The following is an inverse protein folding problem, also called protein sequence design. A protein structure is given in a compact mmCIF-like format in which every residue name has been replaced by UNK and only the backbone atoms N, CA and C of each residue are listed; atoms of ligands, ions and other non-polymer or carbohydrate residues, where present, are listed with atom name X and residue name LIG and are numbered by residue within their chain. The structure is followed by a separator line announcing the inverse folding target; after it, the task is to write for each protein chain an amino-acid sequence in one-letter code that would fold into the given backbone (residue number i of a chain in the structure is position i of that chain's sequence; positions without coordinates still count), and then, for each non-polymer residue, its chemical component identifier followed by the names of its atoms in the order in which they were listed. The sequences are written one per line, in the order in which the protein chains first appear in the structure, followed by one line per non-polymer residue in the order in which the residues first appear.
data_IF_181742943564
#
_entry.id   IF_181742943564
#
_cell.length_a   1.000
_cell.length_b   1.000
_cell.length_c   1.000
_cell.angle_alpha   90.00
_cell.angle_beta   90.00
_cell.angle_gamma   90.00
#
_symmetry.space_group_name_H-M   'P 1'
#
loop_
_entity.id
_entity.type
_entity.pdbx_description
1 polymer ?
#
# COMPACT_ATOMS: atom_id res chain seq x y z
N UNK A 1 59.97 33.86 -89.73
CA UNK A 1 60.24 34.17 -90.67
C UNK A 1 61.67 33.72 -91.03
N UNK A 2 62.16 32.53 -91.62
CA UNK A 2 63.66 32.31 -91.82
C UNK A 2 63.80 32.80 -92.75
N UNK A 3 64.76 33.77 -92.42
CA UNK A 3 66.15 34.34 -93.73
C UNK A 3 66.53 33.29 -94.06
N UNK A 4 66.56 32.75 -95.75
CA UNK A 4 67.32 31.64 -96.29
C UNK A 4 68.49 32.39 -96.81
N UNK A 5 69.03 30.97 -96.07
CA UNK A 5 70.76 30.92 -95.75
C UNK A 5 71.46 30.89 -97.61
N UNK A 6 72.65 32.13 -97.10
CA UNK A 6 73.77 32.16 -98.43
C UNK A 6 74.04 31.00 -98.63
N UNK A 7 74.41 30.35 -100.63
CA UNK A 7 74.51 28.99 -100.48
C UNK A 7 76.00 28.71 -99.95
N UNK A 8 77.07 29.18 -99.23
CA UNK A 8 77.90 29.41 -98.97
C UNK A 8 77.79 28.89 -97.06
N UNK A 9 76.81 29.61 -96.67
CA UNK A 9 76.06 29.32 -95.35
C UNK A 9 75.61 28.29 -95.08
N UNK A 10 75.27 27.90 -96.38
CA UNK A 10 74.37 26.40 -96.56
C UNK A 10 75.18 25.12 -96.57
N UNK A 11 76.44 25.09 -97.52
CA UNK A 11 77.07 24.42 -97.01
C UNK A 11 78.04 24.13 -96.32
N UNK A 12 78.75 25.33 -95.68
CA UNK A 12 79.44 24.85 -94.20
C UNK A 12 78.18 24.38 -92.65
N UNK A 13 76.78 24.90 -92.78
CA UNK A 13 76.14 24.55 -92.07
C UNK A 13 75.84 22.52 -92.67
N UNK A 14 76.61 22.31 -93.47
CA UNK A 14 75.63 21.07 -93.89
C UNK A 14 76.86 20.63 -93.61
N UNK A 15 78.16 20.96 -93.73
CA UNK A 15 79.21 19.66 -93.45
C UNK A 15 79.61 19.83 -91.94
N UNK A 16 79.27 20.62 -91.36
CA UNK A 16 79.03 20.50 -89.52
C UNK A 16 78.28 19.53 -89.30
N UNK A 17 76.78 19.62 -89.58
CA UNK A 17 76.06 18.74 -89.44
C UNK A 17 76.18 17.72 -89.83
N UNK A 18 76.86 16.86 -90.73
CA UNK A 18 77.24 15.66 -91.58
C UNK A 18 78.21 15.59 -90.47
N UNK A 19 79.36 15.77 -90.08
CA UNK A 19 80.82 15.62 -89.06
C UNK A 19 79.83 15.16 -87.72
N UNK A 20 78.95 16.10 -87.22
CA UNK A 20 77.89 15.52 -86.28
C UNK A 20 77.07 14.57 -86.02
N UNK A 21 76.42 14.42 -87.58
CA UNK A 21 75.54 12.99 -87.25
C UNK A 21 76.88 11.52 -87.23
N UNK A 22 78.02 11.72 -87.74
CA UNK A 22 79.05 11.06 -88.22
C UNK A 22 79.38 10.56 -86.41
N UNK A 23 79.46 11.37 -85.78
CA UNK A 23 80.12 11.43 -84.44
C UNK A 23 79.16 10.95 -83.17
N UNK A 24 78.21 11.15 -84.12
CA UNK A 24 77.02 10.67 -82.95
C UNK A 24 76.94 9.35 -83.35
N UNK A 25 76.77 8.72 -84.71
CA UNK A 25 76.83 7.24 -84.86
C UNK A 25 78.11 6.81 -84.27
N UNK A 26 79.22 7.32 -84.11
CA UNK A 26 80.68 6.85 -83.89
C UNK A 26 79.90 6.73 -82.38
N UNK A 27 79.29 8.08 -81.36
CA UNK A 27 79.47 7.76 -79.74
C UNK A 27 78.34 6.22 -79.04
N UNK A 28 77.02 6.38 -80.59
CA UNK A 28 76.32 4.91 -80.54
C UNK A 28 77.07 3.67 -80.21
N UNK A 29 77.92 3.63 -80.78
CA UNK A 29 78.90 2.43 -80.95
C UNK A 29 79.63 2.29 -80.15
N UNK A 30 79.99 3.42 -79.13
CA UNK A 30 80.71 3.17 -77.84
C UNK A 30 80.24 3.08 -76.64
N UNK A 31 79.10 3.40 -76.21
CA UNK A 31 77.89 2.63 -75.34
C UNK A 31 76.76 1.96 -75.30
N UNK A 32 77.08 0.51 -74.98
CA UNK A 32 76.23 -0.20 -75.23
C UNK A 32 75.04 -0.44 -74.43
N UNK A 33 73.96 -0.85 -75.07
CA UNK A 33 72.69 -1.99 -74.17
C UNK A 33 73.05 -2.39 -73.29
N UNK A 34 73.12 -1.70 -71.74
CA UNK A 34 71.95 -2.87 -71.08
C UNK A 34 73.19 -3.58 -70.71
N UNK A 35 74.22 -3.06 -69.40
CA UNK A 35 74.36 -4.11 -68.47
C UNK A 35 73.45 -5.23 -67.85
N UNK A 36 72.94 -6.54 -68.50
CA UNK A 36 72.35 -7.51 -68.31
C UNK A 36 73.36 -8.61 -67.44
N UNK A 37 73.60 -8.81 -66.76
CA UNK A 37 73.97 -9.90 -66.11
C UNK A 37 75.01 -10.94 -66.35
N UNK A 38 75.92 -11.17 -65.34
CA UNK A 38 76.45 -12.62 -65.22
C UNK A 38 76.45 -13.23 -63.92
N UNK A 39 75.80 -14.21 -63.54
CA UNK A 39 76.60 -15.23 -62.31
C UNK A 39 77.58 -15.44 -62.19
N UNK A 40 78.29 -15.56 -60.59
CA UNK A 40 79.08 -16.79 -60.29
C UNK A 40 79.42 -16.51 -58.89
N UNK A 41 78.28 -16.50 -57.73
CA UNK A 41 79.30 -16.33 -56.58
C UNK A 41 78.45 -16.68 -55.44
N UNK A 42 78.02 -17.97 -55.61
CA UNK A 42 77.05 -18.43 -54.64
C UNK A 42 77.84 -19.97 -54.16
N UNK A 43 78.38 -20.10 -53.31
CA UNK A 43 78.41 -21.24 -52.51
C UNK A 43 79.83 -21.59 -51.78
N UNK A 44 79.31 -21.92 -50.64
CA UNK A 44 80.73 -22.65 -49.76
C UNK A 44 80.43 -21.68 -48.28
N UNK A 45 80.39 -22.16 -46.91
CA UNK A 45 79.80 -23.33 -46.72
C UNK A 45 79.47 -22.94 -45.10
N UNK A 46 78.59 -23.47 -44.75
CA UNK A 46 78.19 -23.69 -42.73
C UNK A 46 78.74 -24.81 -42.72
N UNK A 47 79.88 -25.20 -41.35
CA UNK A 47 79.10 -26.07 -40.65
C UNK A 47 79.85 -26.06 -39.25
N UNK A 48 79.10 -26.58 -38.09
CA UNK A 48 79.62 -27.39 -36.79
C UNK A 48 80.65 -26.68 -35.80
N UNK A 49 81.14 -27.60 -34.56
CA UNK A 49 80.38 -28.38 -33.79
C UNK A 49 80.19 -27.95 -32.38
N UNK A 50 78.94 -28.17 -31.57
CA UNK A 50 78.81 -29.20 -30.69
C UNK A 50 78.99 -29.09 -29.33
N UNK A 51 78.43 -29.68 -29.01
CA UNK A 51 78.79 -30.07 -27.03
C UNK A 51 78.83 -30.07 -25.78
N UNK A 52 78.96 -29.60 -24.83
CA UNK A 52 78.26 -31.39 -24.24
C UNK A 52 77.55 -30.52 -22.87
N UNK A 53 76.33 -31.50 -22.60
CA UNK A 53 76.38 -32.07 -21.35
C UNK A 53 76.90 -31.20 -19.56
N UNK A 54 74.78 -31.01 -19.26
CA UNK A 54 74.39 -31.63 -17.84
C UNK A 54 75.08 -32.50 -17.20
N UNK A 55 75.54 -32.32 -15.97
CA UNK A 55 75.11 -32.90 -15.08
C UNK A 55 75.64 -32.99 -13.43
N UNK A 56 76.48 -31.98 -13.14
CA UNK A 56 77.00 -32.01 -11.80
C UNK A 56 76.83 -31.30 -10.64
N UNK A 57 76.06 -29.91 -10.88
CA UNK A 57 75.63 -28.67 -10.30
C UNK A 57 74.30 -28.34 -10.30
N UNK A 58 73.26 -29.42 -10.15
CA UNK A 58 72.14 -28.98 -9.40
C UNK A 58 71.42 -30.31 -8.57
N UNK A 59 72.72 -31.33 -7.76
CA UNK A 59 72.58 -31.95 -7.30
C UNK A 59 72.59 -30.45 -5.43
N UNK A 60 72.71 -29.14 -6.07
CA UNK A 60 72.27 -28.22 -5.09
C UNK A 60 71.34 -27.59 -5.39
N UNK A 61 70.46 -27.75 -6.37
CA UNK A 61 68.95 -27.25 -6.52
C UNK A 61 68.61 -27.85 -5.63
N UNK A 62 68.92 -28.84 -4.71
CA UNK A 62 67.36 -29.69 -3.64
C UNK A 62 67.90 -29.14 -2.54
N UNK A 63 68.73 -28.63 -2.29
CA UNK A 63 69.24 -28.20 -0.60
C UNK A 63 68.95 -26.39 -0.32
N UNK A 64 68.99 -25.87 -1.33
CA UNK A 64 68.33 -24.41 -1.60
C UNK A 64 66.84 -24.16 -1.51
N UNK A 65 66.45 -25.13 -2.03
CA UNK A 65 64.65 -24.92 -2.26
C UNK A 65 63.87 -25.35 -1.14
N UNK A 66 64.69 -25.64 0.11
CA UNK A 66 63.97 -26.09 1.11
C UNK A 66 64.15 -25.41 2.08
N UNK A 67 65.11 -24.37 2.62
CA UNK A 67 64.97 -23.19 3.39
C UNK A 67 64.37 -21.59 3.39
N UNK A 68 64.32 -22.11 1.47
CA UNK A 68 64.17 -20.33 1.40
C UNK A 68 62.89 -20.29 1.03
N UNK A 69 61.94 -21.49 0.99
CA UNK A 69 60.35 -21.41 1.10
C UNK A 69 59.72 -21.32 2.12
N UNK A 70 60.48 -21.19 3.18
CA UNK A 70 60.00 -20.82 4.94
C UNK A 70 60.32 -19.76 5.51
N UNK A 71 60.80 -18.81 4.67
CA UNK A 71 60.83 -16.83 5.13
C UNK A 71 60.56 -16.33 3.76
N UNK A 72 60.61 -16.87 2.67
CA UNK A 72 60.11 -15.90 1.38
C UNK A 72 58.46 -15.87 1.31
N UNK A 73 57.52 -16.31 1.77
CA UNK A 73 56.31 -16.40 2.24
C UNK A 73 56.03 -15.20 2.15
N UNK A 74 56.41 -14.24 3.44
CA UNK A 74 55.94 -13.20 3.49
C UNK A 74 56.76 -12.08 3.42
N UNK A 75 57.86 -11.89 3.34
CA UNK A 75 59.06 -10.89 3.02
C UNK A 75 59.30 -11.17 1.43
N UNK A 76 59.32 -11.98 0.90
CA UNK A 76 58.94 -12.45 -0.51
C UNK A 76 58.17 -11.36 -1.29
N UNK A 77 56.91 -11.87 -0.61
CA UNK A 77 55.84 -11.15 -1.62
C UNK A 77 55.83 -9.64 -2.33
N UNK A 78 56.17 -8.79 -1.07
CA UNK A 78 56.55 -7.48 -1.04
C UNK A 78 57.60 -7.17 -1.80
N UNK A 79 59.16 -7.82 -1.47
CA UNK A 79 60.70 -7.59 -2.34
C UNK A 79 60.27 -8.63 -3.46
N UNK A 80 59.73 -9.82 -3.59
CA UNK A 80 58.91 -9.93 -4.99
C UNK A 80 58.35 -9.58 -6.17
N UNK A 81 57.64 -8.83 -5.61
CA UNK A 81 57.11 -7.60 -6.61
C UNK A 81 57.68 -5.97 -6.60
N UNK A 82 58.18 -6.12 -5.64
CA UNK A 82 59.18 -5.25 -6.48
C UNK A 82 60.43 -5.55 -6.75
N UNK A 83 61.11 -6.51 -6.82
CA UNK A 83 62.24 -6.90 -7.57
C UNK A 83 62.02 -7.07 -8.94
N UNK A 84 60.77 -8.05 -9.04
CA UNK A 84 60.00 -8.77 -9.96
C UNK A 84 59.42 -7.32 -11.15
N UNK A 85 58.99 -5.91 -10.26
CA UNK A 85 58.94 -4.92 -10.84
C UNK A 85 60.50 -4.77 -11.41
N UNK A 86 60.95 -4.43 -10.40
CA UNK A 86 63.03 -3.63 -10.83
C UNK A 86 63.26 -4.52 -12.27
N UNK A 87 63.13 -5.47 -12.10
CA UNK A 87 63.31 -6.43 -13.49
C UNK A 87 63.03 -6.70 -14.24
N UNK A 88 61.24 -6.31 -14.72
CA UNK A 88 60.58 -5.37 -15.25
C UNK A 88 60.93 -4.10 -15.98
N UNK A 89 61.22 -3.38 -15.04
CA UNK A 89 61.49 -2.25 -15.22
C UNK A 89 63.28 -2.16 -16.05
N UNK A 90 63.80 -2.86 -15.17
CA UNK A 90 65.33 -3.13 -16.15
C UNK A 90 65.46 -3.92 -17.29
N UNK A 91 64.52 -5.18 -17.65
CA UNK A 91 64.03 -5.56 -18.58
C UNK A 91 63.37 -4.43 -19.66
N UNK A 92 62.37 -3.90 -19.24
CA UNK A 92 62.02 -3.04 -20.14
C UNK A 92 62.63 -1.86 -20.29
N UNK A 93 63.41 -1.27 -19.41
CA UNK A 93 64.75 -0.26 -19.76
C UNK A 93 65.54 -0.97 -20.60
N UNK A 94 66.13 -2.24 -20.71
CA UNK A 94 67.00 -2.84 -21.61
C UNK A 94 66.31 -3.10 -23.09
N UNK A 95 64.94 -3.51 -22.56
CA UNK A 95 63.82 -3.92 -24.03
C UNK A 95 63.95 -2.18 -24.67
N UNK A 96 63.68 -1.21 -24.08
CA UNK A 96 64.07 0.47 -24.93
C UNK A 96 64.83 0.51 -24.70
N UNK A 97 66.18 0.54 -24.34
CA UNK A 97 68.03 0.48 -24.89
C UNK A 97 67.79 -0.23 -25.98
N UNK A 98 67.43 -1.83 -26.17
CA UNK A 98 68.17 -2.24 -27.37
C UNK A 98 66.39 -2.31 -28.30
N UNK A 99 65.21 -2.23 -28.05
CA UNK A 99 64.47 -1.47 -29.17
C UNK A 99 64.78 0.13 -29.13
N UNK A 100 65.16 0.94 -28.47
CA UNK A 100 66.52 1.96 -29.28
C UNK A 100 67.85 2.05 -30.04
N UNK A 101 68.04 1.25 -29.38
CA UNK A 101 69.62 0.94 -30.56
C UNK A 101 68.94 -0.03 -31.93
N UNK A 102 68.28 -0.77 -31.78
CA UNK A 102 67.73 -1.80 -33.11
C UNK A 102 66.64 -0.16 -34.08
N UNK A 103 66.06 0.70 -33.37
CA UNK A 103 65.36 1.96 -34.14
C UNK A 103 66.61 2.72 -34.56
N UNK A 104 67.92 2.73 -33.65
CA UNK A 104 69.08 3.54 -34.33
C UNK A 104 70.05 2.72 -35.28
N UNK A 105 69.66 1.52 -35.20
CA UNK A 105 70.27 0.82 -35.84
C UNK A 105 69.31 0.33 -37.05
N UNK A 106 68.35 0.11 -37.43
CA UNK A 106 67.19 0.53 -38.49
C UNK A 106 67.45 2.17 -38.97
N UNK A 107 67.68 3.34 -38.21
CA UNK A 107 67.69 4.49 -38.97
C UNK A 107 69.40 4.75 -39.57
N UNK A 108 70.35 4.48 -39.80
CA UNK A 108 71.40 4.16 -39.61
C UNK A 108 71.46 3.14 -41.07
N UNK A 109 70.85 2.44 -40.75
CA UNK A 109 70.87 1.35 -41.85
C UNK A 109 69.55 2.26 -43.15
N UNK A 110 68.71 2.59 -43.11
CA UNK A 110 68.09 3.78 -43.84
C UNK A 110 68.49 4.81 -44.26
N UNK A 111 69.71 5.20 -43.47
CA UNK A 111 70.94 6.29 -43.82
C UNK A 111 71.53 5.87 -44.95
N UNK A 112 72.33 4.82 -44.32
CA UNK A 112 73.05 4.20 -45.39
C UNK A 112 72.88 3.74 -46.33
N UNK A 113 71.75 2.94 -46.32
CA UNK A 113 71.07 2.82 -48.01
C UNK A 113 70.45 4.01 -48.62
N UNK A 114 69.87 5.31 -47.79
CA UNK A 114 70.12 6.18 -49.18
C UNK A 114 70.78 7.01 -49.36
N UNK A 115 72.27 6.76 -48.54
CA UNK A 115 73.88 7.16 -49.33
C UNK A 115 74.69 6.34 -50.09
N UNK A 116 73.82 4.81 -49.85
CA UNK A 116 74.42 3.91 -51.05
C UNK A 116 73.05 4.30 -52.61
N UNK A 117 72.05 4.13 -52.31
CA UNK A 117 71.28 4.67 -53.45
C UNK A 117 71.72 6.21 -54.24
N UNK A 118 71.79 6.94 -53.26
CA UNK A 118 72.68 8.42 -54.19
C UNK A 118 73.81 8.23 -54.54
N UNK A 119 74.64 7.30 -53.96
CA UNK A 119 76.28 7.20 -54.93
C UNK A 119 75.61 6.31 -56.12
N UNK A 120 75.07 5.68 -56.15
CA UNK A 120 74.30 4.91 -57.31
C UNK A 120 73.36 5.08 -58.39
N UNK A 121 72.88 6.37 -57.80
CA UNK A 121 72.13 7.01 -58.97
C UNK A 121 72.98 8.27 -59.28
N UNK A 122 73.68 8.94 -58.75
CA UNK A 122 74.61 9.82 -59.20
C UNK A 122 75.83 9.08 -59.93
N UNK A 123 75.82 7.72 -60.18
CA UNK A 123 76.95 7.30 -60.85
C UNK A 123 76.65 7.57 -62.60
N UNK A 124 77.20 8.31 -63.22
CA UNK A 124 77.52 8.71 -64.55
C UNK A 124 77.64 7.54 -65.18
N UNK A 125 77.86 6.10 -64.76
CA UNK A 125 77.41 5.13 -65.57
C UNK A 125 76.26 4.25 -65.03
N UNK A 126 75.42 4.49 -64.43
CA UNK A 126 74.08 3.71 -63.74
C UNK A 126 73.73 3.31 -65.38
N UNK A 127 73.29 1.80 -65.52
CA UNK A 127 72.17 1.57 -66.86
C UNK A 127 71.16 2.56 -66.99
N UNK A 128 70.30 3.72 -66.41
CA UNK A 128 69.69 4.63 -66.58
C UNK A 128 70.07 5.53 -66.66
N UNK A 129 70.97 5.84 -66.67
CA UNK A 129 71.99 7.06 -67.08
C UNK A 129 72.19 7.07 -68.59
N UNK A 130 72.70 5.58 -68.69
CA UNK A 130 73.15 4.79 -70.21
C UNK A 130 72.30 4.92 -71.15
N UNK A 131 70.72 4.14 -70.78
CA UNK A 131 70.15 4.26 -71.37
C UNK A 131 68.88 5.92 -71.89
N UNK A 132 69.69 6.47 -70.94
CA UNK A 132 68.85 8.21 -71.08
C UNK A 132 69.96 8.63 -72.09
N UNK A 133 71.34 8.72 -72.13
CA UNK A 133 71.83 9.40 -73.17
C UNK A 133 72.03 8.99 -74.05
N UNK A 134 71.31 7.10 -74.39
CA UNK A 134 71.56 6.37 -75.48
C UNK A 134 70.22 7.17 -76.19
N UNK A 135 69.22 7.04 -75.82
CA UNK A 135 68.01 7.50 -76.14
C UNK A 135 68.12 9.06 -76.62
N UNK A 136 68.87 10.25 -75.89
CA UNK A 136 69.06 11.56 -76.25
C UNK A 136 69.95 11.74 -77.44
N UNK A 137 70.84 10.85 -77.51
CA UNK A 137 72.06 10.51 -78.66
C UNK A 137 71.01 10.23 -79.99
N UNK A 138 70.14 9.43 -79.93
CA UNK A 138 69.49 8.86 -80.97
C UNK A 138 68.53 9.86 -81.40
N UNK A 139 67.76 10.67 -80.38
CA UNK A 139 66.93 11.59 -80.95
C UNK A 139 67.78 12.65 -81.29
N UNK A 140 68.52 13.44 -80.73
CA UNK A 140 69.48 14.24 -81.32
C UNK A 140 70.23 14.41 -83.05
N UNK A 141 70.57 12.51 -83.18
CA UNK A 141 70.99 12.16 -84.21
C UNK A 141 69.24 12.15 -85.28
N UNK A 142 68.64 11.89 -85.26
CA UNK A 142 67.23 12.18 -85.62
C UNK A 142 66.93 13.40 -85.80
N UNK A 143 67.20 13.98 -85.38
CA UNK A 143 66.54 16.27 -85.49
C UNK A 143 67.75 16.35 -86.45
N UNK A 144 69.20 16.10 -86.08
CA UNK A 144 70.25 16.15 -87.07
C UNK A 144 70.32 15.82 -88.48
N UNK A 145 69.51 14.63 -88.87
CA UNK A 145 69.09 13.87 -90.13
C UNK A 145 68.23 14.72 -90.45
N UNK A 146 67.44 14.75 -90.18
CA UNK A 146 66.13 15.09 -90.89
C UNK A 146 66.19 16.82 -90.98
N UNK A 147 66.97 17.67 -90.19
CA UNK A 147 67.75 19.22 -90.42
C UNK A 147 68.60 19.12 -91.91
N UNK A 148 69.25 17.84 -91.57
CA UNK A 148 70.40 17.83 -93.15
C UNK A 148 69.26 17.47 -94.41
N UNK A 149 68.30 16.62 -94.34
CA UNK A 149 67.61 16.46 -95.68
C UNK A 149 66.95 17.42 -95.91
N UNK A 150 66.26 18.28 -94.84
CA UNK A 150 65.51 19.82 -95.47
C UNK A 150 66.56 20.73 -95.85
N UNK A 151 67.79 21.02 -95.10
CA UNK A 151 68.48 21.83 -95.59
C UNK A 151 69.19 21.46 -97.02
N UNK A 152 69.71 20.07 -97.41
CA UNK A 152 70.48 19.98 -98.95
C UNK A 152 68.54 19.58 -99.91
N UNK A 153 67.85 19.78 -99.62
CA UNK A 153 66.43 19.38 -100.59
C UNK A 153 65.69 21.16 -100.52
N UNK A 154 65.52 21.72 -99.55
CA UNK A 154 64.86 22.53 -99.69
C UNK A 154 65.55 24.27 -98.93
N UNK A 155 66.83 23.85 -98.38
CA UNK A 155 67.27 25.29 -97.82
C UNK A 155 66.93 25.90 -96.64
N UNK A 156 66.38 25.02 -95.76
CA UNK A 156 65.23 25.70 -94.59
C UNK A 156 65.36 25.09 -93.61
N UNK A 157 65.28 25.16 -92.42
CA UNK A 157 65.12 24.86 -91.04
C UNK A 157 64.11 24.42 -89.69
N UNK A 158 62.49 24.16 -90.66
CA UNK A 158 61.70 24.41 -90.29
C UNK A 158 61.22 22.82 -88.81
N UNK A 159 62.11 22.50 -89.33
CA UNK A 159 62.20 20.52 -89.06
C UNK A 159 62.66 20.87 -87.24
N UNK A 160 63.94 22.16 -87.12
CA UNK A 160 64.17 21.73 -86.26
C UNK A 160 63.42 23.22 -85.07
N UNK A 161 63.15 23.73 -85.55
CA UNK A 161 62.26 25.09 -84.90
C UNK A 161 61.10 24.21 -84.24
N UNK A 162 60.17 23.39 -85.11
CA UNK A 162 59.20 22.62 -84.49
C UNK A 162 59.69 21.58 -83.41
N UNK A 163 61.21 21.09 -83.63
CA UNK A 163 61.23 19.41 -82.46
C UNK A 163 61.60 20.51 -81.53
N UNK A 164 62.25 21.57 -81.65
CA UNK A 164 62.41 22.30 -80.21
C UNK A 164 61.30 23.08 -79.95
N UNK A 165 60.26 23.32 -80.50
CA UNK A 165 58.93 23.82 -79.63
C UNK A 165 58.30 22.65 -79.18
N UNK A 166 58.08 21.66 -79.56
CA UNK A 166 57.46 20.26 -78.87
C UNK A 166 58.49 19.90 -77.92
N UNK A 167 59.31 19.95 -77.80
CA UNK A 167 60.25 19.49 -76.61
C UNK A 167 60.10 20.43 -75.46
N UNK A 168 59.97 22.06 -75.95
CA UNK A 168 59.44 22.67 -75.05
C UNK A 168 58.19 22.59 -74.65
N UNK A 169 57.11 21.94 -75.21
CA UNK A 169 55.57 21.83 -75.06
C UNK A 169 55.57 20.79 -73.88
N UNK A 170 56.77 19.50 -74.36
CA UNK A 170 56.89 18.49 -73.76
C UNK A 170 57.14 18.74 -72.19
N UNK A 171 58.28 19.47 -72.23
CA UNK A 171 58.93 19.94 -71.01
C UNK A 171 57.73 20.70 -70.05
N UNK A 172 57.10 21.63 -70.51
CA UNK A 172 56.33 22.36 -69.62
C UNK A 172 54.75 21.38 -69.25
N UNK A 173 54.83 20.36 -70.49
CA UNK A 173 53.36 19.59 -69.94
C UNK A 173 54.01 18.73 -68.70
N UNK A 174 55.21 18.02 -68.33
CA UNK A 174 56.27 17.32 -67.45
C UNK A 174 55.81 18.25 -66.29
N UNK A 175 56.83 19.89 -66.19
CA UNK A 175 56.53 20.48 -65.13
C UNK A 175 54.78 20.03 -64.97
N UNK A 176 53.72 20.48 -65.30
CA UNK A 176 52.71 20.92 -65.16
C UNK A 176 51.79 19.45 -64.37
N UNK A 177 52.07 18.28 -64.81
CA UNK A 177 51.87 16.97 -64.63
C UNK A 177 53.10 17.25 -62.80
N UNK A 178 53.47 17.08 -62.62
CA UNK A 178 54.93 17.39 -61.56
C UNK A 178 53.95 18.34 -60.49
N UNK A 179 53.86 19.32 -60.70
CA UNK A 179 53.15 20.53 -59.75
C UNK A 179 51.74 19.63 -59.70
N UNK A 180 51.02 19.31 -60.23
CA UNK A 180 49.97 18.39 -60.13
C UNK A 180 49.77 17.13 -59.39
N UNK A 181 50.65 16.32 -59.58
CA UNK A 181 50.97 15.28 -58.84
C UNK A 181 51.69 15.79 -57.26
N UNK A 182 52.15 16.91 -57.28
CA UNK A 182 53.02 17.07 -55.82
C UNK A 182 51.88 17.42 -55.01
N UNK A 183 50.68 18.31 -55.53
CA UNK A 183 49.70 19.18 -54.79
C UNK A 183 48.71 18.11 -54.44
N UNK A 184 48.24 16.52 -55.37
CA UNK A 184 47.36 15.70 -55.31
C UNK A 184 48.44 14.77 -53.78
N UNK A 185 49.69 14.92 -53.92
CA UNK A 185 49.99 14.07 -52.45
C UNK A 185 50.77 14.96 -51.58
N UNK A 186 50.31 16.52 -51.70
CA UNK A 186 50.04 16.84 -50.24
C UNK A 186 48.50 17.10 -50.06
N UNK A 187 47.65 16.75 -50.62
CA UNK A 187 46.34 16.70 -50.09
C UNK A 187 46.12 15.43 -49.75
N UNK A 188 46.65 13.94 -50.17
CA UNK A 188 46.36 12.89 -50.07
C UNK A 188 46.81 12.66 -48.54
N UNK A 189 48.12 13.42 -48.69
CA UNK A 189 48.94 13.41 -46.55
C UNK A 189 47.55 14.16 -46.24
N UNK A 190 47.78 15.38 -46.53
CA UNK A 190 46.43 16.16 -45.04
C UNK A 190 45.35 15.23 -45.04
N UNK A 191 44.61 14.46 -45.92
CA UNK A 191 43.79 13.33 -45.49
C UNK A 191 43.43 12.60 -44.61
N UNK A 192 45.08 11.87 -44.76
CA UNK A 192 45.16 10.80 -43.94
C UNK A 192 45.81 11.63 -42.79
N UNK A 193 46.00 12.55 -42.78
CA UNK A 193 46.27 13.33 -41.08
C UNK A 193 44.58 13.10 -40.35
N UNK A 194 44.22 14.30 -41.08
CA UNK A 194 42.53 14.31 -40.37
C UNK A 194 42.13 13.00 -40.58
N UNK A 195 42.18 12.20 -41.17
CA UNK A 195 41.20 10.66 -40.78
C UNK A 195 41.77 10.23 -39.67
N UNK A 196 43.03 10.23 -39.20
CA UNK A 196 43.98 9.85 -38.07
C UNK A 196 42.62 10.42 -36.98
N UNK A 197 43.44 12.11 -37.11
CA UNK A 197 42.97 12.68 -35.94
C UNK A 197 41.08 12.44 -35.51
N UNK A 198 40.62 12.34 -36.71
CA UNK A 198 39.35 12.35 -36.50
C UNK A 198 39.04 10.70 -35.94
N UNK A 199 39.97 9.68 -36.10
CA UNK A 199 40.10 8.23 -35.65
C UNK A 199 40.02 8.52 -34.05
N UNK A 200 40.87 9.15 -34.14
CA UNK A 200 41.51 9.28 -32.31
C UNK A 200 40.70 10.06 -31.81
N UNK A 201 40.03 10.66 -32.35
CA UNK A 201 38.99 12.06 -31.70
C UNK A 201 37.80 10.63 -31.13
N UNK A 202 36.65 10.15 -32.51
CA UNK A 202 36.07 9.51 -31.92
C UNK A 202 36.38 8.32 -30.87
N UNK A 203 37.64 7.58 -30.71
CA UNK A 203 37.89 6.77 -30.02
C UNK A 203 37.71 7.31 -28.63
N UNK A 204 38.58 8.44 -28.25
CA UNK A 204 38.09 9.30 -27.02
C UNK A 204 37.04 9.60 -26.94
N UNK A 205 35.98 9.84 -27.80
CA UNK A 205 34.85 10.02 -27.42
C UNK A 205 33.76 8.44 -27.43
N UNK A 206 34.22 7.79 -27.49
CA UNK A 206 33.55 6.68 -27.01
C UNK A 206 33.97 6.22 -25.95
N UNK A 207 35.26 6.13 -25.02
CA UNK A 207 36.02 6.15 -23.82
C UNK A 207 34.88 7.10 -23.30
N UNK A 208 35.01 7.78 -23.36
CA UNK A 208 34.32 8.95 -22.50
C UNK A 208 32.42 8.54 -22.27
N UNK A 209 32.02 8.55 -23.16
CA UNK A 209 30.42 7.65 -23.12
C UNK A 209 30.85 6.12 -22.72
N UNK A 210 31.55 5.27 -22.63
CA UNK A 210 31.60 4.15 -21.92
C UNK A 210 31.96 4.27 -20.55
N UNK A 211 32.82 5.10 -19.83
CA UNK A 211 32.50 5.78 -18.87
C UNK A 211 31.78 6.00 -17.93
N UNK A 212 31.00 7.33 -18.91
CA UNK A 212 29.72 7.44 -18.26
C UNK A 212 28.67 6.73 -18.27
N UNK A 213 28.64 5.81 -19.06
CA UNK A 213 27.68 4.23 -19.03
C UNK A 213 28.02 3.84 -18.01
N UNK A 214 29.01 3.43 -17.28
CA UNK A 214 29.27 2.18 -16.35
C UNK A 214 29.13 3.33 -14.86
N UNK A 215 29.14 4.82 -15.12
CA UNK A 215 29.09 5.52 -13.73
C UNK A 215 27.52 6.00 -13.14
N UNK A 216 26.46 5.74 -14.63
CA UNK A 216 25.04 5.90 -14.95
C UNK A 216 24.55 4.53 -14.31
N UNK A 217 25.42 3.10 -15.06
CA UNK A 217 25.02 1.92 -14.08
C UNK A 217 25.20 1.85 -12.97
N UNK A 218 26.55 2.18 -12.34
CA UNK A 218 26.57 2.05 -10.85
C UNK A 218 25.66 3.20 -10.30
N UNK A 219 25.49 4.14 -10.11
CA UNK A 219 23.99 4.81 -9.87
C UNK A 219 23.10 3.80 -9.78
N UNK A 220 22.36 3.43 -10.75
CA UNK A 220 21.26 2.84 -10.95
C UNK A 220 21.29 1.75 -9.96
N UNK A 221 22.29 0.89 -9.99
CA UNK A 221 22.65 -0.23 -9.02
C UNK A 221 22.50 0.14 -7.73
N UNK A 222 23.45 1.36 -6.87
CA UNK A 222 23.50 1.92 -5.65
C UNK A 222 21.95 2.72 -5.28
N UNK A 223 20.83 3.01 -6.31
CA UNK A 223 19.88 3.41 -6.13
C UNK A 223 18.62 2.41 -6.16
N UNK A 224 18.92 1.02 -6.70
CA UNK A 224 18.16 0.31 -7.10
C UNK A 224 18.11 -0.46 -5.57
N UNK A 225 19.53 -0.65 -5.13
CA UNK A 225 19.44 -1.23 -3.67
C UNK A 225 18.92 -0.41 -2.71
N UNK A 226 19.27 0.74 -2.47
CA UNK A 226 18.79 1.90 -1.72
C UNK A 226 17.00 1.79 -1.55
N UNK A 227 15.95 2.11 -2.26
CA UNK A 227 14.72 1.90 -2.57
C UNK A 227 14.29 0.38 -2.23
N UNK A 228 15.11 -0.54 -2.93
CA UNK A 228 15.16 -1.85 -1.86
C UNK A 228 14.98 -2.14 -0.67
N UNK A 229 15.98 -1.79 0.18
CA UNK A 229 15.90 -1.63 1.70
C UNK A 229 14.60 -0.43 2.29
N UNK A 230 14.43 0.71 1.31
CA UNK A 230 13.60 1.51 1.97
C UNK A 230 12.66 0.47 1.87
N UNK A 231 11.90 0.27 0.65
CA UNK A 231 10.88 -0.54 0.77
C UNK A 231 10.59 -1.83 1.87
N UNK A 232 11.48 -2.56 2.04
CA UNK A 232 11.67 -3.71 2.86
C UNK A 232 11.12 -3.01 3.88
N UNK A 233 11.95 -2.17 4.95
CA UNK A 233 12.02 -1.17 6.09
C UNK A 233 10.62 -0.44 6.21
N UNK A 234 9.84 0.13 5.29
CA UNK A 234 8.41 0.45 5.30
C UNK A 234 7.51 -0.43 5.42
N UNK A 235 7.86 -1.40 4.59
CA UNK A 235 6.65 -2.88 4.77
C UNK A 235 6.53 -3.34 5.85
N UNK A 236 7.77 -3.76 6.64
CA UNK A 236 7.62 -4.23 7.63
C UNK A 236 7.13 -3.30 9.26
N UNK A 237 7.92 -2.14 8.73
CA UNK A 237 7.23 -0.89 9.83
C UNK A 237 5.85 -0.77 9.67
N UNK A 238 5.05 -1.01 8.59
CA UNK A 238 3.52 -0.77 8.29
C UNK A 238 3.15 -1.59 8.61
N UNK A 239 3.78 -3.68 8.76
CA UNK A 239 3.08 -4.42 8.75
C UNK A 239 2.89 -4.90 10.83
N UNK A 240 4.24 -4.01 11.02
CA UNK A 240 4.29 -3.79 12.64
C UNK A 240 3.43 -2.99 13.59
N UNK A 241 3.01 -1.87 12.51
CA UNK A 241 1.72 -1.00 13.03
C UNK A 241 0.36 -1.73 13.50
N UNK A 242 0.04 -2.22 12.09
CA UNK A 242 -0.59 -2.79 11.82
C UNK A 242 -0.75 -4.13 12.85
N UNK A 243 -0.27 -5.32 12.97
CA UNK A 243 -0.12 -5.85 14.32
C UNK A 243 -0.13 -5.55 15.08
N UNK A 244 0.21 -4.66 15.95
CA UNK A 244 0.49 -4.16 17.72
C UNK A 244 -1.17 -3.47 17.46
N UNK A 245 -1.73 -2.72 16.23
CA UNK A 245 -3.05 -2.26 16.59
C UNK A 245 -3.90 -3.29 16.64
N UNK A 246 -3.86 -4.11 15.70
CA UNK A 246 -5.00 -5.77 15.60
C UNK A 246 -4.47 -6.28 17.14
N UNK A 247 -3.37 -6.27 18.19
CA UNK A 247 -3.18 -7.28 19.33
C UNK A 247 -3.96 -6.09 20.73
N UNK A 248 -4.04 -4.66 20.40
CA UNK A 248 -4.53 -4.02 20.68
C UNK A 248 -6.33 -3.85 21.12
N UNK A 249 -6.78 -3.80 19.79
CA UNK A 249 -8.10 -4.12 19.55
C UNK A 249 -8.79 -5.02 19.80
N UNK A 250 -8.25 -6.57 19.79
CA UNK A 250 -8.60 -7.69 19.94
C UNK A 250 -8.46 -7.89 21.68
N UNK A 251 -7.36 -7.40 22.31
CA UNK A 251 -7.65 -7.51 23.86
C UNK A 251 -9.04 -6.87 24.51
N UNK A 252 -8.82 -5.23 23.68
CA UNK A 252 -10.00 -4.42 24.18
C UNK A 252 -11.71 -5.08 23.97
N UNK A 253 -11.57 -5.64 22.65
CA UNK A 253 -12.79 -6.51 22.19
C UNK A 253 -13.36 -7.27 23.22
N UNK A 254 -12.33 -8.52 23.07
CA UNK A 254 -12.56 -9.45 24.58
C UNK A 254 -12.45 -8.90 25.84
N UNK A 255 -12.26 -7.45 26.20
CA UNK A 255 -12.42 -7.29 27.77
C UNK A 255 -13.74 -6.47 27.20
N UNK A 256 -14.15 -5.71 26.69
CA UNK A 256 -16.26 -5.58 26.38
C UNK A 256 -16.99 -7.00 26.23
N UNK A 257 -16.41 -8.19 25.79
CA UNK A 257 -17.26 -9.03 25.86
C UNK A 257 -17.61 -9.80 26.82
N UNK A 258 -16.40 -9.32 27.73
CA UNK A 258 -16.62 -10.18 28.93
C UNK A 258 -17.26 -9.38 29.84
N UNK A 259 -17.32 -8.20 29.79
CA UNK A 259 -17.79 -7.16 30.79
C UNK A 259 -19.36 -7.61 30.37
N UNK A 260 -19.64 -7.23 28.38
CA UNK A 260 -21.02 -7.64 28.21
C UNK A 260 -22.01 -9.29 28.87
N UNK A 261 -20.64 -10.38 28.68
CA UNK A 261 -21.32 -11.18 29.47
C UNK A 261 -21.34 -11.12 30.89
N UNK A 262 -20.89 -10.75 31.76
CA UNK A 262 -21.31 -10.76 33.30
C UNK A 262 -21.89 -9.67 33.42
N UNK A 263 -21.99 -8.80 32.31
CA UNK A 263 -23.64 -8.03 32.76
C UNK A 263 -24.88 -8.46 32.50
N UNK A 264 -24.81 -9.28 31.68
CA UNK A 264 -26.04 -10.50 31.13
C UNK A 264 -26.28 -11.17 32.34
N UNK A 265 -24.77 -12.41 33.03
CA UNK A 265 -25.41 -13.07 33.58
C UNK A 265 -26.05 -11.86 34.70
N UNK A 266 -25.51 -11.34 35.28
CA UNK A 266 -25.82 -10.25 36.68
C UNK A 266 -27.40 -9.88 36.29
N UNK A 267 -28.17 -9.33 35.06
CA UNK A 267 -29.36 -9.01 34.37
C UNK A 267 -30.38 -9.99 34.56
N UNK A 268 -29.91 -11.49 34.23
CA UNK A 268 -30.51 -12.52 34.68
C UNK A 268 -30.81 -12.95 35.79
N UNK A 269 -29.83 -12.70 36.89
CA UNK A 269 -29.68 -12.69 38.36
C UNK A 269 -31.10 -12.02 38.55
N UNK A 270 -30.75 -10.69 38.43
CA UNK A 270 -32.10 -9.77 39.00
C UNK A 270 -33.43 -9.81 38.34
N UNK A 271 -33.54 -10.43 37.61
CA UNK A 271 -34.64 -10.77 36.83
C UNK A 271 -35.11 -11.45 37.17
N UNK A 272 -34.31 -12.91 37.68
CA UNK A 272 -34.89 -14.12 38.62
C UNK A 272 -35.37 -13.67 39.57
N UNK A 273 -34.49 -12.53 40.97
CA UNK A 273 -34.43 -12.28 41.83
C UNK A 273 -36.19 -11.57 41.82
N UNK A 274 -36.16 -11.18 41.35
CA UNK A 274 -37.51 -10.00 40.85
C UNK A 274 -38.84 -10.63 40.64
N UNK A 275 -38.46 -11.81 39.52
CA UNK A 275 -39.88 -13.00 39.47
C UNK A 275 -39.89 -13.50 40.66
N UNK A 276 -39.11 -13.80 41.78
CA UNK A 276 -39.58 -14.62 42.89
C UNK A 276 -39.93 -13.55 43.70
N UNK A 277 -39.64 -11.98 44.10
CA UNK A 277 -40.53 -11.06 44.64
C UNK A 277 -41.45 -10.99 44.69
N UNK A 278 -42.10 -10.87 43.09
CA UNK A 278 -43.23 -10.42 42.74
C UNK A 278 -44.31 -11.33 43.10
N UNK A 279 -44.24 -12.71 42.71
CA UNK A 279 -44.76 -14.03 43.16
C UNK A 279 -44.58 -14.38 44.67
N UNK A 280 -43.88 -13.70 45.59
CA UNK A 280 -44.05 -13.92 46.95
C UNK A 280 -45.10 -12.58 46.99
N UNK A 281 -44.94 -11.46 46.89
CA UNK A 281 -45.90 -10.54 46.96
C UNK A 281 -47.11 -10.55 46.62
N UNK A 282 -47.77 -11.15 45.05
CA UNK A 282 -48.43 -11.65 44.79
C UNK A 282 -49.41 -12.44 45.50
N UNK A 283 -48.83 -13.78 46.08
CA UNK A 283 -49.02 -14.59 46.87
C UNK A 283 -49.95 -14.14 48.25
N UNK A 284 -48.89 -13.24 48.91
CA UNK A 284 -49.27 -12.47 50.52
C UNK A 284 -50.40 -11.69 49.86
N UNK A 285 -50.60 -11.17 48.59
CA UNK A 285 -51.77 -10.09 48.61
C UNK A 285 -53.39 -10.67 48.29
N UNK A 286 -52.78 -12.19 47.75
CA UNK A 286 -54.23 -13.07 47.65
C UNK A 286 -54.62 -13.58 49.43
N UNK A 287 -53.84 -13.73 50.01
CA UNK A 287 -53.80 -14.51 51.12
C UNK A 287 -54.39 -13.58 51.69
N UNK A 288 -54.31 -12.28 52.00
CA UNK A 288 -55.02 -10.63 52.44
C UNK A 288 -56.27 -10.53 52.08
N UNK A 289 -56.46 -10.95 51.01
CA UNK A 289 -57.41 -10.70 49.95
C UNK A 289 -58.74 -11.52 50.40
N UNK A 290 -58.32 -12.82 50.43
CA UNK A 290 -59.13 -14.27 51.27
C UNK A 290 -59.77 -13.90 52.39
N UNK A 291 -58.36 -13.05 53.43
CA UNK A 291 -58.75 -13.04 54.62
C UNK A 291 -60.00 -11.83 54.86
N UNK A 292 -59.66 -10.64 53.76
CA UNK A 292 -60.77 -9.89 53.96
C UNK A 292 -62.49 -10.30 53.12
N UNK A 293 -62.26 -10.82 52.41
CA UNK A 293 -63.69 -11.74 52.03
C UNK A 293 -64.22 -12.24 53.24
N UNK A 294 -63.75 -13.13 53.74
CA UNK A 294 -64.21 -13.97 55.31
C UNK A 294 -64.52 -12.86 55.80
N UNK A 295 -63.55 -11.69 56.31
CA UNK A 295 -64.49 -10.60 57.20
C UNK A 295 -65.57 -10.13 56.64
N UNK A 296 -65.53 -9.38 55.57
CA UNK A 296 -66.75 -9.25 55.24
C UNK A 296 -68.23 -9.85 55.15
N UNK A 297 -68.20 -11.34 54.41
CA UNK A 297 -69.00 -12.01 54.67
C UNK A 297 -69.54 -12.44 56.33
N UNK A 298 -68.70 -12.60 57.18
CA UNK A 298 -69.32 -12.56 58.71
C UNK A 298 -69.17 -11.32 58.83
N UNK A 299 -69.22 -9.68 59.11
CA UNK A 299 -69.64 -8.78 59.23
C UNK A 299 -70.94 -8.76 58.42
N UNK A 300 -71.20 -9.20 57.35
CA UNK A 300 -72.76 -8.97 56.75
C UNK A 300 -73.56 -10.40 57.17
N UNK A 301 -72.96 -11.27 57.16
CA UNK A 301 -73.96 -11.81 58.51
C UNK A 301 -73.97 -11.77 59.68
N UNK A 302 -73.39 -11.11 60.73
CA UNK A 302 -73.60 -10.55 61.77
C UNK A 302 -74.43 -9.32 61.62
N UNK A 303 -74.51 -8.43 60.65
CA UNK A 303 -75.03 -7.72 60.53
C UNK A 303 -76.81 -7.53 59.92
N UNK A 304 -76.62 -8.98 59.30
CA UNK A 304 -78.12 -9.55 58.68
C UNK A 304 -78.70 -10.09 60.18
N UNK A 305 -78.00 -11.06 60.97
CA UNK A 305 -78.61 -11.68 62.26
C UNK A 305 -79.40 -10.21 63.35
N UNK A 306 -78.21 -9.09 63.11
CA UNK A 306 -78.52 -7.78 64.27
C UNK A 306 -79.81 -6.89 63.65
N UNK A 307 -79.96 -7.79 62.39
CA UNK A 307 -80.82 -6.27 61.60
C UNK A 307 -82.38 -7.90 61.68
N UNK A 308 -82.15 -8.89 61.80
CA UNK A 308 -83.19 -9.56 62.49
C UNK A 308 -83.71 -9.57 63.75
N UNK A 309 -83.04 -9.61 64.38
CA UNK A 309 -82.71 -9.47 65.74
C UNK A 309 -83.75 -8.31 66.11
N UNK A 310 -83.49 -7.10 65.36
CA UNK A 310 -84.28 -5.70 65.38
C UNK A 310 -85.62 -6.01 64.91
N UNK A 311 -85.76 -6.28 63.65
CA UNK A 311 -86.73 -6.17 63.27
C UNK A 311 -87.98 -7.29 64.18
N UNK A 312 -87.49 -8.44 65.11
CA UNK A 312 -88.25 -8.78 65.91
C UNK A 312 -88.38 -8.59 67.08
N UNK A 313 -87.52 -7.80 67.29
CA UNK A 313 -87.98 -6.71 68.84
C UNK A 313 -89.03 -5.69 68.43
N UNK A 314 -89.08 -5.09 67.08
CA UNK A 314 -89.70 -3.95 66.85
C UNK A 314 -91.56 -4.63 66.57
N UNK A 315 -91.15 -5.81 66.19
CA UNK A 315 -92.39 -6.61 65.95
C UNK A 315 -93.50 -6.96 67.11
N UNK A 316 -92.40 -7.57 68.31
CA UNK A 316 -92.70 -7.75 69.58
C UNK A 316 -92.94 -6.56 70.39
N UNK A 317 -92.41 -5.35 70.19
CA UNK A 317 -92.67 -4.07 70.45
C UNK A 317 -94.13 -3.73 70.06
N UNK A 318 -94.61 -3.33 69.07
CA UNK A 318 -95.74 -3.74 68.59
C UNK A 318 -96.80 -4.44 68.96
N UNK A 319 -96.37 -6.01 69.16
CA UNK A 319 -97.73 -6.70 69.37
C UNK A 319 -97.94 -6.27 70.58
N UNK A 320 -97.19 -5.89 71.72
CA UNK A 320 -97.24 -5.88 73.45
C UNK A 320 -98.24 -4.03 73.30
N UNK A 321 -97.93 -3.41 72.25
CA UNK A 321 -98.23 -2.42 72.05
C UNK A 321 -99.91 -2.26 72.01
N UNK A 322 -100.34 -3.41 71.01
CA UNK A 322 -101.72 -3.70 70.55
C UNK A 322 -102.35 -4.03 71.65
N UNK A 323 -101.90 -5.32 72.11
CA UNK A 323 -102.33 -6.02 73.19
C UNK A 323 -102.43 -5.05 74.52
N UNK A 324 -101.67 -4.37 75.18
CA UNK A 324 -101.95 -2.89 75.83
C UNK A 324 -103.27 -2.09 75.37
N UNK A 325 -103.21 -1.82 74.48
CA UNK A 325 -104.50 -1.10 73.74
C UNK A 325 -105.77 -1.55 73.90
N UNK A 326 -105.84 -2.66 73.79
CA UNK A 326 -106.71 -3.76 73.54
C UNK A 326 -107.10 -4.10 75.58
N UNK A 327 -105.95 -4.22 75.98
CA UNK A 327 -106.46 -4.39 77.70
C UNK A 327 -107.05 -3.18 77.85
N UNK A 328 -106.63 -1.84 77.59
CA UNK A 328 -106.54 -0.46 78.35
C UNK A 328 -108.15 -0.25 77.50
N UNK A 329 -108.59 -0.73 76.40
CA UNK A 329 -110.12 -0.52 76.04
C UNK A 329 -110.98 -1.27 76.63
N UNK A 330 -110.53 -2.37 77.08
CA UNK A 330 -111.40 -3.51 78.16
C UNK A 330 -111.72 -3.22 79.41
N UNK A 331 -110.51 -2.50 79.49
CA UNK A 331 -111.24 -2.03 81.37
C UNK A 331 -111.58 -0.90 81.26
N UNK A 332 -111.84 0.57 80.40
CA UNK A 332 -112.59 1.18 80.01
C UNK A 332 -113.98 0.94 79.62
N UNK A 333 -114.35 -0.11 78.91
CA UNK A 333 -115.70 -0.92 78.74
C UNK A 333 -115.92 -1.03 79.80
N UNK A 334 -115.25 -2.00 81.05
CA UNK A 334 -115.86 -2.29 82.07
C UNK A 334 -115.93 -1.62 82.92
N UNK A 335 -114.88 -0.65 83.25
CA UNK A 335 -115.23 0.51 84.19
C UNK A 335 -116.41 1.53 84.00
N UNK A 336 -116.69 1.47 82.54
CA UNK A 336 -118.09 2.43 82.33
C UNK A 336 -119.16 1.43 83.09
N UNK A 337 -119.43 -0.10 82.12
CA UNK A 337 -120.45 -0.78 83.12
C UNK A 337 -120.20 -0.89 84.62
N UNK A 338 -119.85 -0.93 85.19
CA UNK A 338 -119.58 -0.74 87.18
C UNK A 338 -120.04 0.45 87.71
N UNK A 339 -120.04 1.69 86.19
CA UNK A 339 -120.00 3.16 86.74
C UNK A 339 -121.91 2.70 86.81
N UNK A 340 -122.26 2.40 85.22
CA UNK A 340 -123.45 2.13 85.02
C UNK A 340 -124.46 1.38 85.56
N UNK A 341 -123.94 0.17 86.11
CA UNK A 341 -124.73 -0.69 87.21
C UNK A 341 -124.67 0.10 88.38
N UNK A 342 -123.40 0.73 89.24
CA UNK A 342 -123.42 1.78 90.66
C UNK A 342 -124.74 2.81 90.44
N UNK A 343 -124.48 3.81 89.32
CA UNK A 343 -125.63 4.53 89.03
C UNK A 343 -126.94 3.88 89.08
N UNK A 344 -127.46 2.54 88.44
CA UNK A 344 -128.71 1.94 87.83
C UNK A 344 -129.19 1.50 90.00
N UNK A 345 -128.30 0.77 90.64
CA UNK A 345 -128.19 0.54 91.67
C UNK A 345 -128.93 1.52 92.95
N UNK A 346 -127.98 2.77 92.65
CA UNK A 346 -128.21 3.84 93.58
C UNK A 346 -129.70 4.56 93.30
N UNK A 347 -129.89 4.43 91.65
CA UNK A 347 -131.47 5.20 91.56
C UNK A 347 -132.71 4.00 92.41
N UNK A 348 -132.52 2.91 91.99
CA UNK A 348 -133.06 1.36 93.02
C UNK A 348 -133.53 1.80 93.93
N UNK A 349 -132.50 2.19 94.67
CA UNK A 349 -132.16 2.76 96.53
C UNK A 349 -132.82 3.13 96.87
N UNK A 350 -132.91 4.52 95.72
CA UNK A 350 -133.41 5.71 96.34
C UNK A 350 -134.82 5.70 95.51
N UNK A 351 -135.46 4.98 94.43
CA UNK A 351 -136.78 4.36 94.77
C UNK A 351 -137.53 3.48 95.87
N UNK A 352 -136.86 2.72 96.20
CA UNK A 352 -137.53 1.99 97.29
C UNK A 352 -137.48 2.81 98.53
N UNK A 353 -135.94 3.39 98.75
CA UNK A 353 -136.70 4.44 99.84
C UNK A 353 -137.93 5.59 100.19
N UNK A 354 -137.89 5.98 99.00
CA UNK A 354 -139.49 6.67 98.60
C UNK A 354 -140.41 5.98 98.79
N UNK A 355 -140.46 4.58 98.28
CA UNK A 355 -141.53 3.60 98.71
C UNK A 355 -142.05 3.46 100.17
N UNK A 356 -140.23 3.49 100.64
CA UNK A 356 -140.60 2.87 102.01
C UNK A 356 -141.01 4.30 102.98
N UNK A 357 -140.89 5.48 102.66
CA UNK A 357 -140.93 6.72 103.04
C UNK A 357 -142.94 7.14 102.81
N UNK A 358 -143.29 6.33 101.48
CA UNK A 358 -144.96 6.52 101.35
C UNK A 358 -145.43 5.41 101.95
N UNK A 359 -145.14 4.87 102.31
CA UNK A 359 -145.69 3.03 103.23
C UNK A 359 -145.66 3.11 104.87
N UNK A 360 -144.39 4.12 105.14
CA UNK A 360 -144.42 4.69 106.42
C UNK A 360 -145.74 5.72 106.74
N UNK A 361 -145.87 6.60 105.67
CA UNK A 361 -146.84 7.52 105.84
C UNK A 361 -148.58 7.07 105.89
N UNK A 362 -148.18 5.91 104.93
CA UNK A 362 -149.71 5.38 105.11
C UNK A 362 -150.06 4.27 106.43
N UNK A 363 -148.68 3.74 107.05
CA UNK A 363 -148.87 3.64 108.18
C UNK A 363 -149.32 4.15 109.51
N UNK A 364 -148.78 5.11 109.49
CA UNK A 364 -148.53 6.27 110.29
C UNK A 364 -150.99 6.62 110.59
N UNK A 365 -150.86 7.30 109.13
CA UNK A 365 -152.58 7.17 108.77
C UNK A 365 -153.36 6.45 109.43
N UNK A 366 -153.09 5.08 108.92
CA UNK A 366 -153.92 3.82 108.97
C UNK A 366 -153.87 3.66 110.75
N UNK A 367 -152.56 3.74 111.27
CA UNK A 367 -152.41 4.02 112.84
C UNK A 367 -153.25 4.85 114.00
N UNK A 368 -153.61 6.28 113.30
CA UNK A 368 -153.87 7.69 113.83
C UNK A 368 -155.81 6.83 113.28
N UNK A 369 -155.89 6.00 112.29
CA UNK A 369 -156.93 6.30 112.26
C UNK A 369 -157.79 4.91 112.84
N UNK A 370 -157.34 3.84 113.52
CA UNK A 370 -157.19 3.06 114.41
C UNK A 370 -157.54 3.09 115.81
N UNK A 371 -156.50 4.09 116.39
CA UNK A 371 -156.42 4.63 117.49
C UNK A 371 -157.45 5.51 117.85
N UNK A 372 -158.09 5.99 116.59
CA UNK A 372 -159.45 7.23 116.69
C UNK A 372 -160.82 6.24 117.24
N UNK A 373 -160.64 4.53 116.48
CA UNK A 373 -162.12 3.84 116.02
C UNK A 373 -162.06 3.47 117.95
N UNK A 374 -160.91 3.23 118.48
CA UNK A 374 -160.61 2.59 119.78
C UNK A 374 -160.85 3.70 121.09
N UNK A 375 -160.53 4.74 120.64
CA UNK A 375 -161.29 5.71 121.83
C UNK A 375 -162.51 6.72 121.33
N UNK A 376 -163.13 5.69 120.46
CA UNK A 376 -164.77 6.74 120.69
C UNK A 376 -165.98 5.12 120.64
N UNK A 377 -164.97 4.21 121.19
CA UNK A 377 -166.01 3.11 121.60
C UNK A 377 -167.09 2.36 120.64
N UNK A 378 -166.64 2.38 119.01
CA UNK A 378 -167.38 2.11 118.57
C UNK A 378 -166.61 0.43 117.26
N UNK A 379 -166.85 -0.83 118.52
CA UNK A 379 -166.61 -1.72 117.90
C UNK A 379 -166.40 -3.20 118.79
N UNK A 380 -167.19 -4.22 118.88
CA UNK A 380 -167.32 -5.44 119.29
C UNK A 380 -165.99 -5.98 119.56
N UNK A 381 -165.95 -6.90 121.17
CA UNK A 381 -164.68 -7.59 121.47
C UNK A 381 -165.58 -9.17 121.53
N UNK A 382 -165.01 -9.82 121.16
CA UNK A 382 -164.87 -11.53 121.79
C UNK A 382 -163.70 -11.93 122.10
N UNK A 383 -163.19 -13.08 123.26
CA UNK A 383 -162.06 -13.82 123.03
C UNK A 383 -162.26 -15.09 122.35
N UNK A 384 -161.24 -15.54 122.03
CA UNK A 384 -161.06 -17.26 121.78
C UNK A 384 -159.52 -18.02 121.90
N UNK A 385 -159.76 -18.97 122.06
CA UNK A 385 -158.46 -19.91 122.87
C UNK A 385 -157.24 -20.70 121.30
N UNK A 386 -156.25 -20.79 122.11
CA UNK A 386 -155.22 -21.34 121.26
C UNK A 386 -155.43 -22.84 120.78
N UNK A 387 -154.69 -23.61 120.03
CA UNK A 387 -153.78 -24.24 120.21
C UNK A 387 -152.40 -24.29 119.28
N UNK A 388 -151.27 -24.82 120.01
CA UNK A 388 -149.95 -24.63 120.19
C UNK A 388 -148.73 -25.94 119.24
N UNK A 389 -147.79 -25.62 118.90
CA UNK A 389 -146.76 -27.03 118.43
C UNK A 389 -146.51 -26.76 116.89
N UNK A 390 -145.03 -27.09 116.46
CA UNK A 390 -143.96 -27.28 116.52
C UNK A 390 -143.17 -26.46 115.60
N UNK A 391 -142.55 -25.70 115.17
CA UNK A 391 -140.61 -25.32 115.65
C UNK A 391 -140.12 -26.21 115.11
N UNK A 392 -139.14 -25.38 114.00
CA UNK A 392 -137.99 -25.94 112.89
C UNK A 392 -137.26 -25.02 111.81
N UNK A 393 -136.60 -23.98 112.36
CA UNK A 393 -135.40 -24.05 111.72
C UNK A 393 -136.15 -23.04 109.95
N UNK A 394 -135.77 -21.94 109.96
CA UNK A 394 -135.78 -20.87 108.83
C UNK A 394 -135.01 -21.48 107.38
N UNK A 395 -135.96 -21.56 106.53
CA UNK A 395 -134.74 -21.49 105.30
C UNK A 395 -135.63 -20.51 104.41
N UNK A 396 -134.72 -19.87 103.38
CA UNK A 396 -134.71 -20.28 102.23
C UNK A 396 -132.82 -19.43 101.50
#
# INVERSE_FOLDING_TARGET
MSVPLSGVELLRVCTVLQDCEAQLSVLGHIMPDTYRGRPEADKVLSDYPQLTLYAELMSIARIHMFLWKFVSADIGQVLEQQKGAEQNLKAARQFERESGRLSDATRELHRSQKELNRTLEEDPLSPDNLAKVQRDSQFVGHVIADVLAELQEKGTFHSLLFAVEEEKRRKANLLDIIIREEGSRRRTKALQRQLLDIRKEKTLELQRREEMTAHLKDQLHGRKAKTGLERKYVKSSAELLVYQGQKINTHSEKQLEEEIRLLQERLEEERRVHMEMETFLKKHQTSLDEKLEVWMERYERDMEDKQQELNSLRNKKANNLSQLQELAKKYRDIEQVVIEDRIEKEALRRKLEKEHMERDAATKIQSWWRGTLVRRGLGPYKKGKKPKSKEGKKKK
#
